data_IF_927780227818
#
_entry.id   IF_927780227818
#
_cell.length_a   1.000
_cell.length_b   1.000
_cell.length_c   1.000
_cell.angle_alpha   90.00
_cell.angle_beta   90.00
_cell.angle_gamma   90.00
#
_symmetry.space_group_name_H-M   'P 1'
#
loop_
_entity.id
_entity.type
_entity.pdbx_description
1 polymer ?
#
# COMPACT_ATOMS: atom_id res chain seq x y z
N UNK A 1 35.57 -27.05 -5.55
CA UNK A 1 35.06 -25.92 -6.26
C UNK A 1 33.86 -25.69 -5.57
N UNK A 2 34.05 -23.89 -5.55
CA UNK A 2 32.98 -23.51 -4.51
C UNK A 2 31.82 -23.57 -5.81
N UNK A 3 30.57 -23.37 -5.60
CA UNK A 3 29.38 -23.25 -6.78
C UNK A 3 29.18 -21.63 -6.63
N UNK A 4 29.23 -21.14 -7.46
CA UNK A 4 28.54 -19.47 -7.01
C UNK A 4 27.36 -19.81 -6.59
N UNK A 5 26.65 -19.42 -5.30
CA UNK A 5 25.79 -18.98 -4.44
C UNK A 5 24.85 -18.27 -5.77
N UNK A 6 24.57 -18.11 -6.61
CA UNK A 6 23.52 -17.34 -7.54
C UNK A 6 22.55 -16.47 -6.21
N UNK A 7 22.98 -15.84 -5.78
CA UNK A 7 22.43 -14.76 -5.17
C UNK A 7 20.75 -14.65 -5.39
N UNK A 8 19.67 -15.12 -4.59
CA UNK A 8 18.72 -15.47 -4.70
C UNK A 8 17.91 -13.88 -5.34
N UNK A 9 17.72 -13.62 -6.18
CA UNK A 9 17.48 -12.41 -6.52
C UNK A 9 16.01 -12.08 -5.83
N UNK A 10 16.41 -10.93 -4.76
CA UNK A 10 15.84 -10.41 -3.88
C UNK A 10 14.48 -10.10 -4.47
N UNK A 11 13.94 -11.29 -3.44
CA UNK A 11 12.51 -11.33 -3.80
C UNK A 11 11.49 -10.52 -4.41
N UNK A 12 10.91 -10.11 -5.36
CA UNK A 12 9.87 -9.32 -5.42
C UNK A 12 8.54 -9.54 -5.11
N UNK A 13 8.57 -9.28 -3.98
CA UNK A 13 6.91 -10.11 -3.13
C UNK A 13 5.33 -9.63 -4.08
N UNK A 14 5.82 -8.85 -4.87
CA UNK A 14 4.54 -8.44 -5.36
C UNK A 14 4.42 -8.66 -6.83
N UNK A 15 5.39 -9.29 -7.62
CA UNK A 15 5.23 -10.77 -8.49
C UNK A 15 4.52 -11.36 -8.53
N UNK A 16 4.30 -11.96 -7.27
CA UNK A 16 3.46 -13.32 -6.29
C UNK A 16 2.19 -12.84 -6.45
N UNK A 17 1.85 -11.43 -6.17
CA UNK A 17 -0.08 -10.51 -5.64
C UNK A 17 -0.81 -10.74 -6.60
N UNK A 18 -2.14 -11.48 -6.54
CA UNK A 18 -3.05 -11.77 -7.57
C UNK A 18 -4.30 -10.01 -8.00
N UNK A 19 -4.13 -10.34 -8.75
CA UNK A 19 -4.93 -8.99 -8.70
C UNK A 19 -6.56 -8.86 -8.35
N UNK A 20 -6.97 -7.46 -7.88
CA UNK A 20 -8.20 -7.69 -6.89
C UNK A 20 -7.99 -7.52 -5.80
N UNK A 21 -6.52 -7.68 -5.25
CA UNK A 21 -6.40 -7.52 -3.65
C UNK A 21 -5.88 -5.84 -3.51
N UNK A 22 -6.54 -5.39 -2.54
CA UNK A 22 -5.46 -4.19 -1.85
C UNK A 22 -4.10 -4.08 -1.17
N UNK A 23 -3.51 -2.94 -1.60
CA UNK A 23 -1.92 -3.39 -1.91
C UNK A 23 -1.28 -2.17 -1.35
N UNK A 24 -0.45 -1.76 -0.60
CA UNK A 24 0.23 -0.77 -0.29
C UNK A 24 1.64 -0.87 -1.26
N UNK A 25 1.87 -0.30 -2.13
CA UNK A 25 3.80 -0.02 -2.90
C UNK A 25 4.38 0.83 -2.17
N UNK A 26 5.09 0.98 -1.83
CA UNK A 26 6.24 2.02 -1.67
C UNK A 26 7.38 2.46 -2.45
N UNK A 27 7.22 3.51 -3.56
CA UNK A 27 8.32 3.72 -4.89
C UNK A 27 9.05 4.80 -4.41
N UNK A 28 10.11 4.44 -4.81
CA UNK A 28 11.00 5.80 -5.53
C UNK A 28 9.66 6.77 -6.61
N UNK A 29 9.88 8.05 -5.97
CA UNK A 29 9.77 9.20 -6.48
C UNK A 29 10.89 9.55 -7.61
N UNK A 30 10.50 9.72 -9.14
CA UNK A 30 10.98 10.39 -10.24
C UNK A 30 10.93 11.77 -10.90
N UNK A 31 11.44 12.28 -11.35
CA UNK A 31 10.87 14.02 -11.88
C UNK A 31 10.56 13.56 -13.55
N UNK A 32 9.86 14.38 -13.92
CA UNK A 32 9.51 14.48 -15.24
C UNK A 32 10.72 13.99 -16.49
N UNK A 33 11.99 14.69 -15.76
CA UNK A 33 13.71 14.13 -16.53
C UNK A 33 13.12 12.13 -16.50
N UNK A 34 13.05 11.29 -15.79
CA UNK A 34 12.93 10.38 -15.10
C UNK A 34 14.04 10.21 -14.25
N UNK A 35 14.74 11.20 -13.79
CA UNK A 35 15.83 11.43 -12.80
C UNK A 35 15.10 10.77 -11.24
N UNK A 36 15.78 10.32 -10.79
CA UNK A 36 15.15 9.66 -9.20
C UNK A 36 15.52 11.28 -8.30
N UNK A 37 14.15 11.34 -7.87
CA UNK A 37 14.06 13.08 -7.07
C UNK A 37 14.91 12.89 -5.92
N UNK A 38 16.13 13.33 -5.51
CA UNK A 38 16.95 13.31 -4.52
C UNK A 38 17.12 14.94 -4.02
N UNK A 39 16.33 15.59 -4.32
CA UNK A 39 15.97 17.22 -3.71
C UNK A 39 16.23 17.45 -2.28
N UNK A 40 17.09 18.07 -1.74
CA UNK A 40 16.95 18.50 -0.12
C UNK A 40 16.04 19.00 0.20
N UNK A 41 15.19 18.07 1.52
CA UNK A 41 13.82 18.88 1.83
C UNK A 41 12.54 18.00 1.44
N UNK A 42 12.66 17.11 0.49
CA UNK A 42 11.42 16.45 -0.07
C UNK A 42 11.85 14.87 0.05
N UNK A 43 10.54 13.89 0.42
CA UNK A 43 10.89 12.22 0.60
C UNK A 43 11.09 11.86 -1.27
N UNK A 44 12.09 11.29 -0.90
CA UNK A 44 12.38 10.04 -1.83
C UNK A 44 11.69 8.91 -1.89
N UNK A 45 10.57 8.70 -1.63
CA UNK A 45 9.81 7.55 -1.19
C UNK A 45 7.99 8.09 -1.04
N UNK A 46 7.14 6.94 -1.77
CA UNK A 46 5.91 7.67 -1.82
C UNK A 46 4.90 6.64 -1.78
N UNK A 47 4.39 6.28 -0.95
CA UNK A 47 3.17 4.95 -1.16
C UNK A 47 2.31 5.04 -1.83
N UNK A 48 1.93 4.32 -2.68
CA UNK A 48 0.87 4.26 -3.37
C UNK A 48 -0.20 2.93 -3.01
N UNK A 49 -1.46 3.34 -2.50
CA UNK A 49 -2.49 2.65 -1.82
C UNK A 49 -3.42 2.31 -2.68
N UNK A 50 -4.26 1.01 -2.85
CA UNK A 50 -5.14 1.13 -3.65
C UNK A 50 -5.55 -0.92 -4.11
N UNK A 51 -6.03 -1.10 -5.37
CA UNK A 51 -6.71 -2.20 -5.96
C UNK A 51 -5.76 -2.62 -6.61
N UNK A 52 -4.97 -3.44 -6.85
CA UNK A 52 -4.46 -4.01 -8.15
C UNK A 52 -4.92 -4.45 -8.83
N UNK A 53 -5.03 -3.63 -10.03
CA UNK A 53 -5.62 -4.25 -11.55
C UNK A 53 -4.47 -4.84 -12.20
N UNK A 54 -3.04 -4.19 -12.35
CA UNK A 54 -2.21 -5.87 -13.20
C UNK A 54 -1.22 -5.95 -12.28
N UNK A 55 -0.39 -7.12 -12.64
CA UNK A 55 1.20 -7.43 -12.42
C UNK A 55 1.89 -8.22 -13.34
N UNK A 56 2.93 -7.53 -13.60
CA UNK A 56 3.74 -7.87 -15.15
C UNK A 56 5.12 -7.74 -15.07
N UNK A 57 5.59 -7.82 -16.36
CA UNK A 57 7.07 -7.53 -15.64
C UNK A 57 7.79 -5.98 -16.04
N UNK A 58 7.20 -4.96 -16.04
CA UNK A 58 6.87 -3.46 -16.30
C UNK A 58 6.87 -2.94 -14.69
N UNK A 59 6.20 -3.67 -13.97
CA UNK A 59 5.58 -3.69 -12.59
C UNK A 59 4.07 -3.90 -12.34
N UNK A 60 3.72 -3.00 -11.50
CA UNK A 60 2.06 -2.92 -10.89
C UNK A 60 1.08 -2.04 -11.37
N UNK A 61 0.04 -2.12 -12.12
CA UNK A 61 -1.54 -1.10 -12.01
C UNK A 61 -1.76 -1.08 -11.10
N UNK A 62 -2.30 -0.14 -10.26
CA UNK A 62 -2.87 0.10 -8.92
C UNK A 62 -4.56 1.16 -9.19
N UNK A 63 -5.55 0.62 -8.99
CA UNK A 63 -6.66 1.73 -9.06
C UNK A 63 -6.38 2.24 -7.55
N UNK A 64 -5.99 3.69 -7.81
CA UNK A 64 -6.26 4.84 -6.14
C UNK A 64 -7.64 5.23 -6.64
N UNK A 65 -7.83 5.95 -5.40
CA UNK A 65 -9.25 7.22 -5.14
C UNK A 65 -8.75 8.17 -6.16
N UNK A 66 -7.11 8.70 -6.82
CA UNK A 66 -7.19 9.21 -7.53
C UNK A 66 -7.14 8.92 -9.33
N UNK A 67 -7.50 7.96 -9.13
CA UNK A 67 -6.83 7.03 -10.56
C UNK A 67 -6.18 5.93 -10.58
N UNK A 68 -5.69 6.02 -11.31
CA UNK A 68 -4.47 4.53 -12.20
C UNK A 68 -3.21 5.08 -11.81
N UNK A 69 -2.61 4.06 -11.25
CA UNK A 69 -1.26 4.70 -10.65
C UNK A 69 -0.17 3.60 -11.43
N UNK A 70 0.49 3.73 -12.78
CA UNK A 70 1.51 2.62 -13.05
C UNK A 70 2.33 2.35 -12.16
N UNK A 71 3.20 1.62 -11.56
CA UNK A 71 4.51 1.40 -10.57
C UNK A 71 5.36 0.53 -10.96
N UNK A 72 6.40 1.44 -11.89
CA UNK A 72 7.44 0.71 -12.54
C UNK A 72 8.27 -0.44 -11.41
N UNK A 73 8.00 -1.64 -11.73
CA UNK A 73 9.45 -2.39 -10.72
C UNK A 73 10.21 -2.24 -10.58
N UNK A 74 11.16 -1.64 -11.40
CA UNK A 74 12.22 -0.89 -10.65
C UNK A 74 12.62 0.14 -9.80
N UNK A 75 11.45 0.54 -9.68
CA UNK A 75 11.28 1.96 -8.60
C UNK A 75 9.95 1.35 -7.12
N UNK A 76 9.75 0.04 -7.11
CA UNK A 76 9.05 -0.88 -6.12
C UNK A 76 10.52 -0.85 -5.03
N UNK A 77 10.17 0.02 -3.80
CA UNK A 77 11.48 -0.18 -2.46
C UNK A 77 10.77 -1.57 -1.92
N UNK A 78 9.32 -1.32 -1.75
CA UNK A 78 8.67 -1.91 -0.48
C UNK A 78 7.54 -2.30 -1.15
N UNK A 79 6.50 -3.42 -0.44
CA UNK A 79 5.32 -3.69 -0.97
C UNK A 79 4.80 -4.95 0.39
N UNK A 80 3.28 -4.66 0.38
CA UNK A 80 2.32 -5.53 1.09
C UNK A 80 0.95 -6.04 0.72
N UNK A 81 0.38 -6.57 0.93
CA UNK A 81 -0.97 -6.93 0.30
C UNK A 81 -1.82 -6.49 2.07
N UNK A 82 -3.06 -5.53 2.11
CA UNK A 82 -3.86 -4.97 2.74
C UNK A 82 -4.40 -5.64 2.80
N UNK A 83 -4.99 -5.87 4.57
CA UNK A 83 -5.65 -6.87 4.65
C UNK A 83 -7.06 -6.20 4.40
N UNK A 84 -8.17 -6.71 4.47
CA UNK A 84 -10.10 -6.40 4.01
C UNK A 84 -9.98 -5.35 5.38
N UNK A 85 -10.79 -4.10 5.39
CA UNK A 85 -11.02 -3.24 6.90
C UNK A 85 -11.87 -4.24 7.58
N UNK A 86 -11.68 -4.12 8.94
CA UNK A 86 -12.66 -4.86 9.77
C UNK A 86 -14.17 -4.75 9.99
N UNK A 87 -14.48 -5.44 10.29
CA UNK A 87 -16.20 -5.10 10.04
C UNK A 87 -16.50 -4.31 11.58
N UNK A 88 -17.06 -3.50 11.29
CA UNK A 88 -17.00 -1.93 12.13
C UNK A 88 -18.65 -2.71 13.13
N UNK A 89 -18.22 -2.88 14.63
CA UNK A 89 -19.42 -2.99 15.27
C UNK A 89 -20.25 -1.57 15.57
N UNK A 90 -21.44 -1.59 15.97
CA UNK A 90 -22.23 -0.87 16.19
C UNK A 90 -21.71 -0.45 17.02
N UNK A 91 -21.89 0.88 17.70
CA UNK A 91 -21.73 1.69 18.86
C UNK A 91 -23.06 1.40 20.08
N UNK A 92 -23.13 1.17 21.15
CA UNK A 92 -24.58 1.63 21.74
C UNK A 92 -24.06 2.39 21.79
N UNK A 93 -25.93 3.03 21.91
CA UNK A 93 -26.52 4.31 22.07
C UNK A 93 -25.99 4.34 23.64
N UNK A 94 -25.84 5.71 23.58
CA UNK A 94 -25.92 6.07 25.50
C UNK A 94 -27.16 5.79 25.50
N UNK A 95 -27.67 5.09 26.64
CA UNK A 95 -28.79 5.22 27.42
C UNK A 95 -29.15 6.31 28.02
N UNK A 96 -30.49 6.70 27.77
CA UNK A 96 -31.26 8.04 28.29
C UNK A 96 -31.13 7.97 30.11
N UNK A 97 -30.59 8.47 30.80
CA UNK A 97 -30.40 8.38 32.47
C UNK A 97 -31.85 9.20 31.99
N UNK A 98 -32.64 8.62 32.60
CA UNK A 98 -33.71 8.88 32.94
C UNK A 98 -33.27 9.04 34.49
N UNK A 99 -32.78 10.04 35.14
CA UNK A 99 -32.71 10.39 36.41
C UNK A 99 -34.24 10.52 36.93
N UNK A 100 -34.90 9.79 37.25
CA UNK A 100 -36.03 9.68 38.32
C UNK A 100 -35.56 10.41 39.23
N UNK A 101 -35.67 11.52 39.72
CA UNK A 101 -35.58 12.05 40.69
C UNK A 101 -37.16 12.34 41.58
N UNK A 102 -37.18 11.23 41.94
CA UNK A 102 -37.97 10.45 43.30
C UNK A 102 -37.28 10.37 44.63
N UNK A 103 -36.73 10.89 45.40
CA UNK A 103 -37.26 10.98 46.78
C UNK A 103 -37.08 12.22 47.51
N UNK A 104 -37.99 12.45 48.68
CA UNK A 104 -38.23 13.17 50.00
C UNK A 104 -38.70 14.65 49.78
#
# INVERSE_FOLDING_TARGET
MNAPSTARPPHEPWRAWAPGVRVVVRRLRRDDDGTLLDAPGEPRYTDVLGDLLVVDETGVLVRTRHGDVHVAGADIALGKIVPPAPVRRPRPRPEDRDDDEDDA
#
